data_IF_258627845168
#
_entry.id   IF_258627845168
#
_cell.length_a   1.000
_cell.length_b   1.000
_cell.length_c   1.000
_cell.angle_alpha   90.00
_cell.angle_beta   90.00
_cell.angle_gamma   90.00
#
_symmetry.space_group_name_H-M   'P 1'
#
loop_
_entity.id
_entity.type
_entity.pdbx_description
1 polymer ?
#
# COMPACT_ATOMS: atom_id res chain seq x y z
N UNK A 1 -5.12 9.23 -1.04
CA UNK A 1 -4.83 8.62 0.08
C UNK A 1 -3.40 8.73 -0.19
N UNK A 2 -2.24 7.71 -0.70
CA UNK A 2 -1.18 7.18 -0.11
C UNK A 2 -0.31 8.88 -0.01
N UNK A 3 -0.12 9.97 -0.65
CA UNK A 3 -0.06 11.13 -0.71
C UNK A 3 -0.85 12.14 0.69
N UNK A 4 -1.82 12.26 0.85
CA UNK A 4 -2.11 12.20 2.13
C UNK A 4 -1.84 11.76 3.45
N UNK A 5 -1.59 10.50 3.31
CA UNK A 5 -1.51 10.03 4.51
C UNK A 5 -0.14 10.23 5.01
N UNK A 6 0.59 10.76 4.09
CA UNK A 6 2.19 10.69 4.00
C UNK A 6 2.81 9.24 4.21
N UNK A 7 2.01 8.41 3.75
CA UNK A 7 2.40 6.98 3.13
C UNK A 7 3.59 6.54 2.06
N UNK A 8 3.16 7.84 1.16
CA UNK A 8 3.79 8.19 0.18
C UNK A 8 4.59 9.20 -0.12
N UNK A 9 6.46 9.25 0.19
CA UNK A 9 7.43 10.49 0.31
C UNK A 9 8.30 10.33 -0.49
N UNK A 10 8.96 11.37 -0.37
CA UNK A 10 10.33 11.84 -1.27
C UNK A 10 11.42 12.09 -0.34
N UNK A 11 12.88 11.67 -0.29
CA UNK A 11 13.53 12.24 0.65
C UNK A 11 15.05 11.54 -0.67
N UNK A 12 16.20 12.59 -0.03
CA UNK A 12 17.49 11.93 -0.64
C UNK A 12 17.83 10.96 -0.48
N UNK A 13 18.52 10.32 -0.66
CA UNK A 13 19.44 9.13 -0.43
C UNK A 13 18.57 7.74 0.35
N UNK A 14 17.41 7.51 -0.75
CA UNK A 14 16.61 6.61 0.41
C UNK A 14 17.05 5.56 -0.75
N UNK A 15 17.00 4.14 0.06
CA UNK A 15 17.69 3.12 -0.28
C UNK A 15 16.76 1.68 -0.23
N UNK A 16 16.05 0.81 -1.07
CA UNK A 16 15.18 -0.19 -0.60
C UNK A 16 15.98 -0.80 0.00
N UNK A 17 15.00 -2.27 -0.02
CA UNK A 17 15.89 -3.41 0.51
C UNK A 17 16.88 -3.89 0.33
N UNK A 18 16.60 -4.04 -0.86
CA UNK A 18 17.39 -4.82 -1.84
C UNK A 18 18.78 -3.71 -2.16
N UNK A 19 19.03 -2.74 -1.53
CA UNK A 19 19.78 -2.07 -1.97
C UNK A 19 20.24 -0.88 -2.95
N UNK A 20 19.06 -0.96 -3.70
CA UNK A 20 19.01 -0.11 -5.05
C UNK A 20 18.05 1.52 -4.02
N UNK A 21 18.39 2.30 -4.94
CA UNK A 21 18.43 3.60 -5.04
C UNK A 21 17.03 3.96 -5.58
N UNK A 22 16.10 4.97 -4.86
CA UNK A 22 14.79 4.90 -4.91
C UNK A 22 14.37 6.69 -4.60
N UNK A 23 13.76 7.59 -5.81
CA UNK A 23 13.67 8.42 -5.32
C UNK A 23 12.64 8.55 -4.52
N UNK A 24 11.57 8.10 -4.08
CA UNK A 24 10.76 7.82 -3.27
C UNK A 24 10.64 6.46 -2.62
N UNK A 25 9.84 6.61 -1.05
CA UNK A 25 9.34 5.48 -0.65
C UNK A 25 7.91 5.31 0.01
N UNK A 26 7.00 3.93 -0.30
CA UNK A 26 5.61 3.92 0.55
C UNK A 26 5.92 3.30 1.16
N UNK A 27 5.65 3.78 2.46
CA UNK A 27 5.47 2.92 4.01
C UNK A 27 3.84 3.17 4.10
N UNK A 28 3.55 1.96 4.17
CA UNK A 28 2.01 1.38 4.48
C UNK A 28 2.31 1.15 5.99
N UNK A 29 2.96 1.19 6.83
CA UNK A 29 2.91 1.48 8.06
C UNK A 29 2.48 2.71 8.46
N UNK A 30 2.16 3.76 7.94
CA UNK A 30 1.37 4.81 7.90
C UNK A 30 -0.39 4.65 8.48
N UNK A 31 -0.96 3.47 7.84
CA UNK A 31 -2.07 3.28 7.75
C UNK A 31 -2.69 2.42 9.11
N UNK A 32 -2.09 3.29 10.04
CA UNK A 32 -1.80 3.23 11.78
C UNK A 32 -3.26 3.35 12.41
N UNK A 33 -4.67 3.83 11.74
CA UNK A 33 -5.71 3.96 12.66
C UNK A 33 -6.86 3.14 11.90
N UNK A 34 -7.77 2.41 12.55
CA UNK A 34 -8.69 1.63 12.51
C UNK A 34 -9.81 2.01 10.40
N UNK A 35 -10.00 2.98 10.59
CA UNK A 35 -10.40 4.33 9.76
C UNK A 35 -9.50 4.05 8.40
N UNK A 36 -8.27 4.09 8.43
CA UNK A 36 -7.00 4.00 7.46
C UNK A 36 -7.05 2.57 7.11
N UNK A 37 -7.19 1.91 8.06
CA UNK A 37 -7.19 0.14 7.75
C UNK A 37 -8.02 -0.23 7.00
N UNK A 38 -9.25 0.46 7.23
CA UNK A 38 -11.02 0.03 6.61
C UNK A 38 -10.55 0.26 5.19
N UNK A 39 -10.26 1.58 4.86
CA UNK A 39 -10.19 2.40 3.56
C UNK A 39 -8.97 1.58 2.99
N UNK A 40 -7.76 1.03 3.15
CA UNK A 40 -6.82 0.39 2.21
C UNK A 40 -7.23 -1.11 2.56
N UNK A 41 -8.13 -1.71 3.38
CA UNK A 41 -8.64 -3.03 2.67
C UNK A 41 -9.89 -3.17 1.79
N UNK A 42 -10.58 -2.13 2.08
CA UNK A 42 -11.49 -1.59 0.61
C UNK A 42 -10.90 -1.56 -0.81
N UNK A 43 -10.25 -0.59 -0.20
CA UNK A 43 -8.93 -0.54 -1.88
C UNK A 43 -8.75 -1.86 -2.52
N UNK A 44 -7.92 -2.70 -1.68
CA UNK A 44 -7.64 -4.17 -2.25
C UNK A 44 -9.03 -5.35 -2.09
N UNK A 45 -9.94 -5.53 -1.78
CA UNK A 45 -11.26 -5.73 -1.72
C UNK A 45 -11.83 -5.59 -3.09
N UNK A 46 -11.89 -4.56 -3.27
CA UNK A 46 -12.21 -3.76 -4.73
C UNK A 46 -11.70 -4.36 -5.99
N UNK A 47 -9.87 -4.36 -6.19
CA UNK A 47 -9.08 -5.19 -6.49
C UNK A 47 -9.47 -6.18 -6.85
N UNK A 48 -9.37 -7.51 -5.92
CA UNK A 48 -9.80 -8.42 -5.76
C UNK A 48 -10.96 -9.01 -6.29
N UNK A 49 -11.89 -7.94 -6.44
CA UNK A 49 -13.44 -8.21 -7.20
C UNK A 49 -12.75 -7.74 -8.71
N UNK A 50 -12.33 -6.99 -9.22
CA UNK A 50 -12.52 -6.11 -10.67
C UNK A 50 -11.18 -7.12 -11.31
N UNK A 51 -10.44 -7.94 -10.43
CA UNK A 51 -9.50 -8.82 -11.13
C UNK A 51 -9.98 -9.89 -11.29
N UNK A 52 -11.20 -10.49 -11.32
CA UNK A 52 -11.94 -11.29 -11.25
C UNK A 52 -11.08 -12.55 -10.19
N UNK A 53 -10.95 -12.64 -9.20
CA UNK A 53 -9.62 -13.14 -8.59
C UNK A 53 -10.91 -13.85 -7.30
N UNK A 54 -11.36 -13.41 -6.60
CA UNK A 54 -12.86 -13.62 -5.57
C UNK A 54 -13.04 -15.38 -5.55
N UNK A 55 -13.32 -16.08 -6.95
CA UNK A 55 -13.69 -16.80 -7.45
C UNK A 55 -12.43 -18.06 -7.34
N UNK A 56 -11.20 -17.25 -7.15
CA UNK A 56 -9.85 -18.43 -7.62
C UNK A 56 -8.48 -18.57 -6.39
N UNK A 57 -9.15 -17.63 -5.30
CA UNK A 57 -8.08 -17.57 -4.17
C UNK A 57 -8.96 -18.13 -3.13
N UNK A 58 -8.29 -19.34 -2.36
CA UNK A 58 -9.06 -19.93 -1.32
C UNK A 58 -8.65 -19.29 -0.16
N UNK A 59 -7.34 -18.47 -0.24
CA UNK A 59 -6.83 -18.12 1.00
C UNK A 59 -5.85 -16.67 0.38
N UNK A 60 -6.41 -15.91 1.37
CA UNK A 60 -5.58 -14.26 1.68
C UNK A 60 -4.28 -14.49 2.00
#
# INVERSE_FOLDING_TARGET
MLAETGALFFDKDLILKDGRPTPYFVNLGKFNTGRLSLELGSFFADMLVIASLVDKIDII
#
